data_IF_960973046111
#
_entry.id   IF_960973046111
#
_cell.length_a   1.000
_cell.length_b   1.000
_cell.length_c   1.000
_cell.angle_alpha   90.00
_cell.angle_beta   90.00
_cell.angle_gamma   90.00
#
_symmetry.space_group_name_H-M   'P 1'
#
loop_
_entity.id
_entity.type
_entity.pdbx_description
1 polymer ?
#
# COMPACT_ATOMS: atom_id res chain seq x y z
N UNK A 1 -32.47 39.50 19.42
CA UNK A 1 -31.56 39.34 18.39
C UNK A 1 -30.78 38.21 17.96
N UNK A 2 -31.48 37.42 16.99
CA UNK A 2 -30.85 36.16 16.43
C UNK A 2 -29.37 36.04 16.68
N UNK A 3 -28.60 35.05 17.62
CA UNK A 3 -27.08 35.11 17.24
C UNK A 3 -26.90 34.55 15.98
N UNK A 4 -26.38 34.90 15.37
CA UNK A 4 -25.63 34.94 13.86
C UNK A 4 -24.94 33.25 13.86
N UNK A 5 -25.36 32.64 13.02
CA UNK A 5 -25.10 31.13 13.18
C UNK A 5 -23.50 31.58 12.97
N UNK A 6 -22.33 31.36 13.62
CA UNK A 6 -20.68 31.34 13.29
C UNK A 6 -20.28 29.96 12.96
N UNK A 7 -21.50 29.20 12.23
CA UNK A 7 -20.25 27.84 11.65
C UNK A 7 -19.76 27.96 10.49
N UNK A 8 -19.23 29.23 9.89
CA UNK A 8 -19.16 29.09 8.29
C UNK A 8 -17.61 29.76 8.39
N UNK A 9 -17.06 29.61 9.21
CA UNK A 9 -15.36 29.04 9.12
C UNK A 9 -15.23 28.11 8.89
N UNK A 10 -15.14 27.57 7.57
CA UNK A 10 -14.08 26.75 7.31
C UNK A 10 -12.82 26.97 7.39
N UNK A 11 -12.36 26.34 8.66
CA UNK A 11 -10.92 26.31 9.05
C UNK A 11 -9.80 25.94 7.89
N UNK A 12 -9.88 26.28 6.65
CA UNK A 12 -8.78 26.15 5.65
C UNK A 12 -7.73 25.75 6.53
N UNK A 13 -7.80 24.27 6.10
CA UNK A 13 -6.62 23.62 7.19
C UNK A 13 -5.55 23.64 6.01
N UNK A 14 -4.40 24.72 6.42
CA UNK A 14 -3.15 24.94 5.46
C UNK A 14 -2.71 23.86 6.38
N UNK A 15 -2.71 22.57 5.65
CA UNK A 15 -2.06 21.16 6.48
C UNK A 15 -0.56 20.92 5.46
N UNK A 16 0.20 21.94 6.03
CA UNK A 16 1.78 21.37 5.52
C UNK A 16 2.07 20.16 6.40
N UNK A 17 1.72 19.04 5.66
CA UNK A 17 2.07 17.65 6.16
C UNK A 17 3.64 17.66 6.69
N UNK A 18 3.42 17.68 8.16
CA UNK A 18 4.47 17.92 9.36
C UNK A 18 4.94 16.15 9.52
N UNK A 19 6.32 16.33 9.14
CA UNK A 19 6.75 15.07 9.42
C UNK A 19 6.90 14.53 10.67
N UNK A 20 6.31 15.31 11.89
CA UNK A 20 6.04 14.99 13.07
C UNK A 20 4.77 14.01 13.12
N UNK A 21 3.76 14.22 11.95
CA UNK A 21 2.88 13.52 12.01
C UNK A 21 2.32 12.38 11.04
N UNK A 22 3.49 12.29 10.21
CA UNK A 22 4.31 10.89 9.58
C UNK A 22 4.34 9.89 10.66
N UNK A 23 5.76 10.39 11.79
CA UNK A 23 6.24 9.89 12.72
C UNK A 23 5.04 9.03 13.90
N UNK A 24 4.06 9.97 14.16
CA UNK A 24 3.13 9.29 14.55
C UNK A 24 2.17 8.21 14.29
N UNK A 25 1.92 8.66 12.66
CA UNK A 25 1.36 7.38 11.67
C UNK A 25 2.74 6.10 11.89
N UNK A 26 3.66 6.23 11.73
CA UNK A 26 4.26 5.13 11.67
C UNK A 26 4.59 4.09 13.11
N UNK A 27 3.50 4.81 14.73
CA UNK A 27 3.24 4.12 15.53
C UNK A 27 2.79 2.69 15.03
N UNK A 28 1.37 2.98 14.07
CA UNK A 28 0.66 2.03 14.03
C UNK A 28 1.30 1.16 12.57
N UNK A 29 2.52 0.95 12.23
CA UNK A 29 3.11 0.55 11.26
C UNK A 29 4.02 -0.49 12.55
N UNK A 30 4.52 -0.06 12.95
CA UNK A 30 5.39 -0.78 13.89
C UNK A 30 4.81 -2.72 14.42
N UNK A 31 3.34 -2.69 14.49
CA UNK A 31 2.92 -3.96 15.09
C UNK A 31 2.80 -5.28 14.06
N UNK A 32 2.61 -4.09 12.54
CA UNK A 32 2.39 -5.20 11.28
C UNK A 32 4.23 -5.24 10.60
N UNK A 33 4.91 -4.97 11.10
CA UNK A 33 6.53 -4.65 10.18
C UNK A 33 6.71 -6.71 10.11
N UNK A 34 6.61 -7.20 10.80
CA UNK A 34 7.13 -8.63 9.98
C UNK A 34 5.75 -9.27 8.81
N UNK A 35 4.69 -8.76 8.72
CA UNK A 35 3.67 -8.78 7.31
C UNK A 35 4.18 -7.87 6.82
N UNK A 36 4.89 -6.50 6.88
CA UNK A 36 5.50 -5.71 5.57
C UNK A 36 6.68 -6.30 5.16
N UNK A 37 7.53 -6.87 5.87
CA UNK A 37 8.81 -7.45 5.35
C UNK A 37 8.27 -8.54 4.65
N UNK A 38 7.67 -9.41 4.56
CA UNK A 38 7.20 -10.62 4.20
C UNK A 38 6.63 -10.43 2.40
N UNK A 39 5.90 -9.04 2.51
CA UNK A 39 5.30 -8.53 1.51
C UNK A 39 6.64 -8.07 0.43
N UNK A 40 7.18 -7.23 1.24
CA UNK A 40 8.54 -6.96 0.40
C UNK A 40 9.99 -7.94 -0.24
N UNK A 41 9.67 -8.96 0.39
CA UNK A 41 10.49 -10.24 0.38
C UNK A 41 9.86 -10.77 -0.88
N UNK A 42 8.07 -11.03 -0.99
CA UNK A 42 7.31 -11.20 -2.26
C UNK A 42 7.97 -10.62 -3.49
N UNK A 43 7.83 -8.78 -3.17
CA UNK A 43 8.11 -7.96 -4.23
C UNK A 43 9.34 -8.23 -4.99
N UNK A 44 10.16 -8.37 -4.02
CA UNK A 44 11.96 -9.30 -4.64
C UNK A 44 11.73 -10.25 -5.45
N UNK A 45 11.26 -11.16 -5.12
CA UNK A 45 11.12 -12.21 -6.05
C UNK A 45 10.43 -12.10 -7.46
N UNK A 46 9.41 -11.26 -7.37
CA UNK A 46 8.72 -10.54 -8.51
C UNK A 46 9.66 -9.92 -9.38
N UNK A 47 10.36 -8.88 -9.04
CA UNK A 47 11.19 -8.13 -9.42
C UNK A 47 12.31 -9.25 -10.13
N UNK A 48 12.68 -10.26 -9.64
CA UNK A 48 13.39 -11.20 -10.58
C UNK A 48 12.88 -12.10 -11.50
N UNK A 49 11.73 -12.43 -11.30
CA UNK A 49 11.04 -12.80 -12.64
C UNK A 49 10.64 -12.15 -13.73
N UNK A 50 10.34 -10.55 -13.53
CA UNK A 50 10.50 -9.65 -13.98
C UNK A 50 11.48 -9.72 -15.68
N UNK A 51 13.07 -9.50 -14.61
CA UNK A 51 14.03 -9.65 -15.46
C UNK A 51 14.52 -10.73 -15.73
N UNK A 52 13.99 -11.43 -15.69
CA UNK A 52 14.63 -13.23 -16.39
C UNK A 52 13.37 -13.48 -17.32
N UNK A 53 12.20 -12.89 -17.58
CA UNK A 53 11.24 -13.44 -19.14
C UNK A 53 12.04 -12.63 -20.08
N UNK A 54 12.76 -11.27 -19.98
CA UNK A 54 13.25 -10.76 -21.19
C UNK A 54 14.73 -11.61 -21.74
N UNK A 55 15.18 -12.63 -20.61
CA UNK A 55 16.42 -13.12 -20.37
C UNK A 55 15.94 -14.24 -21.03
N UNK A 56 14.96 -14.70 -20.81
CA UNK A 56 14.68 -16.59 -21.39
C UNK A 56 14.23 -16.27 -22.96
N UNK A 57 13.43 -15.27 -23.15
CA UNK A 57 12.80 -14.94 -24.31
C UNK A 57 13.86 -14.43 -25.65
N UNK A 58 15.31 -13.67 -24.92
CA UNK A 58 16.19 -13.75 -25.90
C UNK A 58 16.93 -14.83 -26.35
N UNK A 59 17.14 -15.90 -25.59
CA UNK A 59 17.73 -17.33 -25.43
C UNK A 59 16.80 -17.75 -26.77
N UNK A 60 15.15 -17.76 -26.04
CA UNK A 60 14.01 -18.28 -27.60
C UNK A 60 14.42 -18.29 -29.00
N UNK A 61 14.87 -16.99 -29.03
CA UNK A 61 15.17 -15.83 -30.48
C UNK A 61 16.68 -16.29 -31.35
N UNK A 62 17.35 -15.97 -29.94
CA UNK A 62 18.60 -16.50 -30.76
C UNK A 62 19.83 -17.36 -30.61
N UNK A 63 18.93 -18.57 -30.09
CA UNK A 63 19.37 -19.94 -30.27
C UNK A 63 18.68 -20.73 -30.40
N UNK A 64 17.50 -20.92 -29.66
CA UNK A 64 16.22 -21.95 -30.28
C UNK A 64 15.83 -22.20 -31.44
N UNK A 65 15.54 -20.80 -31.95
CA UNK A 65 14.45 -20.55 -33.49
C UNK A 65 15.78 -20.35 -33.92
N UNK A 66 17.04 -20.63 -34.63
CA UNK A 66 17.60 -20.42 -35.59
C UNK A 66 18.09 -21.86 -35.95
N UNK A 67 18.42 -22.82 -34.83
CA UNK A 67 18.78 -23.93 -34.31
C UNK A 67 17.75 -25.19 -34.87
N UNK A 68 16.42 -24.60 -34.81
CA UNK A 68 15.08 -25.36 -35.09
C UNK A 68 15.03 -26.21 -34.22
N UNK A 69 16.04 -26.24 -33.03
CA UNK A 69 15.44 -26.98 -31.70
C UNK A 69 14.13 -26.94 -30.74
N UNK A 70 13.07 -27.55 -31.77
CA UNK A 70 11.68 -27.90 -31.06
C UNK A 70 11.84 -28.31 -30.02
N UNK A 71 12.61 -29.17 -29.24
CA UNK A 71 12.35 -29.56 -27.52
C UNK A 71 13.48 -28.68 -26.84
N UNK A 72 14.46 -27.71 -27.14
CA UNK A 72 14.92 -26.40 -26.53
C UNK A 72 13.53 -25.42 -26.17
N UNK A 73 13.08 -24.98 -27.39
CA UNK A 73 11.53 -24.58 -27.66
C UNK A 73 10.74 -24.41 -26.67
N UNK A 74 10.22 -25.30 -26.44
CA UNK A 74 9.29 -26.35 -26.22
C UNK A 74 9.21 -25.97 -24.73
N UNK A 75 10.80 -26.44 -24.49
CA UNK A 75 11.01 -26.41 -22.43
C UNK A 75 11.14 -24.73 -22.13
N UNK A 76 11.87 -23.86 -22.94
CA UNK A 76 12.19 -22.69 -22.76
C UNK A 76 10.45 -21.91 -22.90
N UNK A 77 9.66 -22.34 -23.57
CA UNK A 77 8.55 -21.66 -23.65
C UNK A 77 7.69 -22.24 -22.05
N UNK A 78 7.08 -23.40 -21.37
CA UNK A 78 7.39 -24.15 -20.65
C UNK A 78 7.58 -23.35 -19.84
N UNK A 79 9.08 -23.20 -19.27
CA UNK A 79 9.59 -22.30 -18.30
C UNK A 79 8.86 -20.99 -18.12
N UNK A 80 8.97 -20.16 -19.27
CA UNK A 80 8.18 -18.64 -19.52
C UNK A 80 6.76 -18.62 -18.80
N UNK A 81 5.95 -20.08 -18.89
CA UNK A 81 4.61 -20.09 -18.48
C UNK A 81 4.85 -20.49 -16.88
N UNK A 82 5.30 -21.13 -16.81
CA UNK A 82 5.36 -21.66 -15.21
C UNK A 82 6.13 -19.96 -14.50
N UNK A 83 6.93 -18.99 -14.73
CA UNK A 83 7.59 -18.20 -14.75
C UNK A 83 5.81 -17.47 -14.48
N UNK A 84 5.65 -17.04 -15.31
CA UNK A 84 4.33 -15.89 -15.25
C UNK A 84 3.00 -16.57 -14.29
N UNK A 85 3.04 -18.09 -14.87
CA UNK A 85 2.13 -18.21 -13.58
C UNK A 85 2.53 -17.80 -11.96
N UNK A 86 3.61 -18.44 -11.47
CA UNK A 86 4.52 -17.84 -10.06
C UNK A 86 4.22 -16.17 -10.13
N UNK A 87 4.26 -15.60 -10.93
CA UNK A 87 4.16 -14.16 -10.92
C UNK A 87 2.68 -13.62 -10.60
N UNK A 88 1.93 -14.12 -11.15
CA UNK A 88 0.70 -14.19 -11.00
C UNK A 88 0.02 -14.11 -9.59
N UNK A 89 0.36 -15.77 -9.36
CA UNK A 89 0.24 -15.92 -7.79
C UNK A 89 0.70 -15.13 -6.84
N UNK A 90 1.97 -14.78 -7.19
CA UNK A 90 2.61 -13.20 -6.15
C UNK A 90 2.07 -12.54 -5.95
N UNK A 91 1.27 -11.73 -7.41
CA UNK A 91 0.87 -10.24 -7.26
C UNK A 91 -0.53 -10.43 -6.57
N UNK A 92 -1.42 -11.38 -6.75
CA UNK A 92 -2.52 -12.07 -6.10
C UNK A 92 -2.32 -11.76 -4.34
N UNK A 93 -1.27 -12.69 -4.14
CA UNK A 93 -1.12 -12.71 -2.39
C UNK A 93 -0.45 -11.41 -1.77
N UNK A 94 0.50 -10.76 -3.11
CA UNK A 94 0.35 -9.13 -2.27
C UNK A 94 -0.29 -7.98 -2.03
N UNK A 95 -1.25 -8.15 -3.06
CA UNK A 95 -2.19 -7.11 -3.13
C UNK A 95 -3.55 -7.65 -1.78
N UNK A 96 -3.57 -9.34 -1.53
CA UNK A 96 -4.00 -9.37 -0.78
C UNK A 96 -3.73 -9.24 0.62
N UNK A 97 -2.77 -9.31 0.88
CA UNK A 97 -1.92 -8.79 2.07
C UNK A 97 -1.93 -7.47 2.48
N UNK A 98 -1.45 -6.16 1.09
CA UNK A 98 -1.29 -5.50 1.73
C UNK A 98 -2.88 -4.78 2.05
N UNK A 99 -3.54 -5.46 1.56
CA UNK A 99 -5.41 -4.57 1.60
C UNK A 99 -5.45 -4.98 3.38
N UNK A 100 -4.79 -6.12 3.73
CA UNK A 100 -5.11 -7.13 4.86
C UNK A 100 -4.89 -6.21 6.20
N UNK A 101 -3.42 -5.59 5.71
CA UNK A 101 -2.49 -4.89 6.42
C UNK A 101 -3.08 -3.50 6.27
N UNK A 102 -3.47 -3.05 5.88
CA UNK A 102 -4.01 -1.49 5.86
C UNK A 102 -5.68 -1.85 6.53
N UNK A 103 -6.20 -2.82 6.60
CA UNK A 103 -7.08 -2.69 6.84
C UNK A 103 -7.47 -2.96 9.04
N UNK A 104 -5.94 -3.50 9.07
CA UNK A 104 -5.69 -3.98 10.49
C UNK A 104 -4.99 -2.20 10.70
N UNK A 105 -4.59 -1.88 10.45
CA UNK A 105 -4.00 -0.58 10.75
C UNK A 105 -5.04 0.30 10.85
N UNK A 106 -6.20 0.03 9.95
CA UNK A 106 -7.18 1.14 10.23
C UNK A 106 -8.19 1.50 10.95
N UNK A 107 -8.25 -0.21 11.22
CA UNK A 107 -9.13 -0.92 12.89
C UNK A 107 -8.37 -0.54 14.05
N UNK A 108 -6.95 0.17 14.21
CA UNK A 108 -6.41 0.45 15.36
C UNK A 108 -5.95 1.55 15.77
N UNK A 109 -6.15 2.34 14.39
CA UNK A 109 -6.48 3.82 14.49
C UNK A 109 -8.20 4.53 14.93
N UNK A 110 -8.92 3.69 14.42
CA UNK A 110 -10.40 3.66 14.59
C UNK A 110 -10.69 3.49 15.87
N UNK A 111 -10.07 2.85 16.66
CA UNK A 111 -10.01 1.92 17.81
C UNK A 111 -9.74 3.57 18.66
N UNK A 112 -8.35 3.46 18.45
CA UNK A 112 -7.84 4.75 19.59
C UNK A 112 -8.35 5.74 19.28
N UNK A 113 -8.89 6.10 18.16
CA UNK A 113 -9.61 7.30 18.14
C UNK A 113 -10.85 6.87 18.72
N UNK A 114 -11.79 6.26 18.81
CA UNK A 114 -12.96 5.84 19.52
C UNK A 114 -12.61 6.36 20.53
N UNK A 115 -12.11 5.41 21.47
CA UNK A 115 -11.33 5.42 22.49
C UNK A 115 -10.86 7.07 23.18
N UNK A 116 -10.16 7.85 22.66
CA UNK A 116 -9.97 8.76 22.50
C UNK A 116 -11.13 10.08 22.75
N UNK A 117 -12.21 9.69 21.69
CA UNK A 117 -13.38 10.68 21.84
C UNK A 117 -14.17 10.40 22.92
N UNK A 118 -14.23 9.39 23.22
CA UNK A 118 -14.63 8.99 24.94
C UNK A 118 -14.53 9.71 26.15
N UNK A 119 -13.35 9.88 26.33
CA UNK A 119 -12.23 10.79 27.27
C UNK A 119 -12.63 12.09 27.25
N UNK A 120 -13.24 12.73 25.73
CA UNK A 120 -13.08 14.44 25.81
C UNK A 120 -14.59 14.66 26.50
N UNK A 121 -14.59 16.26 26.86
CA UNK A 121 -15.40 16.37 28.25
C UNK A 121 -16.72 16.66 27.09
N UNK A 122 -17.67 16.58 27.60
CA UNK A 122 -19.19 17.46 27.39
C UNK A 122 -18.94 18.82 26.57
N UNK A 123 -18.80 20.03 27.15
CA UNK A 123 -18.59 21.00 26.71
C UNK A 123 -18.07 21.27 24.65
N UNK A 124 -17.03 19.39 24.59
CA UNK A 124 -16.66 20.06 23.75
C UNK A 124 -17.39 19.58 22.70
N UNK A 125 -18.46 18.64 23.16
CA UNK A 125 -19.59 18.52 21.55
C UNK A 125 -20.85 19.20 22.02
N UNK A 126 -20.51 20.08 22.97
CA UNK A 126 -21.88 21.14 22.90
C UNK A 126 -21.59 22.41 21.84
N UNK A 127 -20.08 22.56 21.80
CA UNK A 127 -19.61 23.63 20.41
C UNK A 127 -19.75 22.94 18.99
N UNK A 128 -19.94 21.78 18.99
CA UNK A 128 -19.52 21.05 17.58
C UNK A 128 -20.42 20.52 16.84
N UNK A 129 -21.00 20.42 15.64
CA UNK A 129 -22.41 19.66 14.91
C UNK A 129 -21.55 18.35 14.88
N UNK A 130 -21.92 17.10 15.82
CA UNK A 130 -21.56 15.90 16.09
C UNK A 130 -21.51 15.07 14.76
N UNK A 131 -22.47 14.98 14.14
CA UNK A 131 -22.40 14.84 12.18
C UNK A 131 -21.06 14.95 11.65
N UNK A 132 -20.36 16.66 11.87
CA UNK A 132 -19.39 16.45 11.39
C UNK A 132 -18.04 16.19 11.92
N UNK A 133 -17.71 15.59 13.18
CA UNK A 133 -16.69 15.19 13.44
C UNK A 133 -16.49 13.74 13.13
N UNK A 134 -17.77 12.85 13.21
CA UNK A 134 -17.91 11.58 13.07
C UNK A 134 -17.52 11.68 11.36
N UNK A 135 -17.46 12.09 10.43
CA UNK A 135 -17.37 12.28 9.28
C UNK A 135 -15.78 12.85 9.32
N UNK A 136 -15.43 13.61 9.48
CA UNK A 136 -14.15 13.67 9.81
C UNK A 136 -13.36 12.79 9.82
N UNK A 137 -13.55 12.22 11.31
CA UNK A 137 -12.82 10.72 12.09
C UNK A 137 -13.01 9.59 10.86
N UNK A 138 -13.88 9.62 10.72
CA UNK A 138 -14.24 8.39 9.09
C UNK A 138 -13.51 9.01 7.98
N UNK A 139 -13.86 9.45 7.51
CA UNK A 139 -13.19 9.89 6.07
C UNK A 139 -11.28 10.07 5.79
N UNK A 140 -11.11 11.26 7.21
CA UNK A 140 -9.48 11.04 7.51
C UNK A 140 -8.92 10.26 7.33
N UNK A 141 -9.22 9.16 8.83
CA UNK A 141 -8.21 7.61 9.18
C UNK A 141 -8.70 6.62 7.96
N UNK A 142 -9.79 7.03 6.90
CA UNK A 142 -9.68 6.11 5.54
C UNK A 142 -7.97 6.28 5.28
N UNK A 143 -8.47 7.56 4.39
CA UNK A 143 -7.39 8.06 3.25
C UNK A 143 -6.38 7.94 3.97
N UNK A 144 -6.02 8.31 5.25
CA UNK A 144 -4.56 7.94 5.57
C UNK A 144 -4.24 6.52 5.63
N UNK A 145 -4.79 5.39 5.95
CA UNK A 145 -4.56 4.24 5.94
C UNK A 145 -4.54 3.98 4.64
N UNK A 146 -5.18 4.38 3.61
CA UNK A 146 -5.21 3.89 2.13
C UNK A 146 -3.72 4.76 1.54
N UNK A 147 -3.30 5.73 1.85
CA UNK A 147 -1.85 6.47 1.73
C UNK A 147 -1.27 5.88 2.31
N UNK A 148 -1.12 5.41 3.32
CA UNK A 148 -0.05 4.69 3.74
C UNK A 148 0.22 3.09 3.72
N UNK A 149 -0.73 2.04 3.73
CA UNK A 149 -0.70 0.86 3.22
C UNK A 149 -0.24 0.41 1.99
N UNK A 150 -0.65 1.32 0.88
CA UNK A 150 -0.50 0.95 -0.61
C UNK A 150 0.50 2.37 -1.26
N UNK A 151 0.48 3.50 -0.55
CA UNK A 151 1.20 4.41 -1.19
C UNK A 151 2.58 4.14 -0.65
N UNK A 152 3.04 3.70 0.56
CA UNK A 152 4.45 3.64 0.86
C UNK A 152 5.00 1.82 0.31
N UNK A 153 4.34 1.12 0.30
CA UNK A 153 4.86 -0.68 -0.20
C UNK A 153 4.88 -0.08 -1.41
N UNK A 154 3.99 0.51 -2.51
CA UNK A 154 4.30 1.07 -3.72
C UNK A 154 5.83 1.64 -4.20
N UNK A 155 5.48 2.62 -3.60
CA UNK A 155 7.07 3.59 -3.64
C UNK A 155 8.11 2.68 -3.13
N UNK A 156 8.55 2.15 -2.35
CA UNK A 156 9.51 1.18 -1.89
C UNK A 156 9.58 -0.51 -2.94
N UNK A 157 8.39 -0.60 -3.65
CA UNK A 157 8.46 -1.70 -4.66
C UNK A 157 8.91 -1.46 -6.08
N UNK A 158 8.56 0.02 -5.95
CA UNK A 158 8.75 0.97 -7.78
C UNK A 158 10.65 1.26 -7.26
N UNK A 159 10.99 1.30 -6.59
CA UNK A 159 12.25 2.00 -6.38
C UNK A 159 13.19 0.63 -6.64
N UNK A 160 12.85 -0.15 -5.64
CA UNK A 160 13.34 -1.57 -5.69
C UNK A 160 13.15 -1.99 -7.13
N UNK A 161 12.45 -2.37 -7.93
CA UNK A 161 12.33 -2.74 -9.67
C UNK A 161 13.12 -1.76 -10.12
N UNK A 162 12.84 -0.50 -9.97
CA UNK A 162 13.66 0.72 -10.70
C UNK A 162 15.44 -0.21 -10.82
N UNK A 163 15.86 -0.31 -9.18
CA UNK A 163 17.21 -0.89 -9.42
C UNK A 163 17.63 -2.21 -9.87
N UNK A 164 16.74 -2.73 -9.43
CA UNK A 164 16.64 -4.62 -10.63
C UNK A 164 16.45 -4.41 -11.70
N UNK A 165 15.98 -3.18 -12.42
CA UNK A 165 16.18 -3.02 -14.25
C UNK A 165 17.29 -2.61 -14.35
N UNK A 166 17.83 -1.51 -13.72
CA UNK A 166 19.08 -0.50 -13.91
C UNK A 166 20.72 -1.43 -14.01
N UNK A 167 20.39 -2.68 -13.68
CA UNK A 167 21.30 -3.76 -13.66
C UNK A 167 21.67 -4.65 -14.58
#
# INVERSE_FOLDING_TARGET
>A
MAQRNTFREDEELEESINLHDIARVGKYLKPYISRIVRILAVVVSMSCIVVSVPYLTKIMIDDAIPNKDLGKLAMLAGGLFCLIVIYELALRYRTVAITRVGQLMLKDMRRDLFTHIQTLPFSYFDSRPHGKILIRVVNYVNTLSDTLSSGLINVFSDIFTFFVTLI
#
